data_IF_747662978442
#
_entry.id   IF_747662978442
#
_cell.length_a   1.000
_cell.length_b   1.000
_cell.length_c   1.000
_cell.angle_alpha   90.00
_cell.angle_beta   90.00
_cell.angle_gamma   90.00
#
_symmetry.space_group_name_H-M   'P 1'
#
loop_
_entity.id
_entity.type
_entity.pdbx_description
1 polymer ?
#
# COMPACT_ATOMS: atom_id res chain seq x y z
N UNK A 1 -17.98 -6.78 22.11
CA UNK A 1 -17.16 -5.31 21.15
C UNK A 1 -17.81 -4.36 21.70
N UNK A 2 -19.35 -3.73 21.86
CA UNK A 2 -19.62 -2.27 22.22
C UNK A 2 -19.29 -1.98 24.14
N UNK A 3 -19.62 -3.19 24.76
CA UNK A 3 -18.95 -2.80 26.23
C UNK A 3 -17.70 -2.65 26.45
N UNK A 4 -16.80 -3.28 25.29
CA UNK A 4 -15.28 -3.06 25.34
C UNK A 4 -15.05 -1.37 25.19
N UNK A 5 -15.98 -0.85 23.64
CA UNK A 5 -15.54 0.23 23.11
C UNK A 5 -16.27 1.77 24.24
N UNK A 6 -17.08 1.20 24.98
CA UNK A 6 -17.86 2.30 25.87
C UNK A 6 -16.81 2.16 27.64
N UNK A 7 -15.47 1.10 27.84
CA UNK A 7 -14.41 1.33 28.90
C UNK A 7 -13.21 1.23 28.29
N UNK A 8 -12.51 1.12 27.29
CA UNK A 8 -11.67 1.18 26.00
C UNK A 8 -11.03 2.80 26.80
N UNK A 9 -9.97 2.86 27.58
CA UNK A 9 -9.32 4.67 27.71
C UNK A 9 -8.05 4.30 26.65
N UNK A 10 -7.82 3.41 25.98
CA UNK A 10 -6.73 3.83 24.93
C UNK A 10 -6.93 3.82 23.61
N UNK A 11 -6.45 5.52 22.78
CA UNK A 11 -7.24 5.79 21.39
C UNK A 11 -7.15 4.26 20.37
N UNK A 12 -5.82 3.74 20.78
CA UNK A 12 -5.71 2.88 19.46
C UNK A 12 -6.41 1.43 19.75
N UNK A 13 -7.13 0.75 21.08
CA UNK A 13 -7.59 0.03 20.91
C UNK A 13 -9.40 0.37 21.33
N UNK A 14 -9.87 1.46 21.41
CA UNK A 14 -10.99 2.53 20.84
C UNK A 14 -10.92 2.21 19.57
N UNK A 15 -9.91 2.98 18.84
CA UNK A 15 -9.91 2.26 17.04
C UNK A 15 -10.52 1.62 16.85
N UNK A 16 -9.70 0.03 17.32
CA UNK A 16 -9.79 -1.03 16.99
C UNK A 16 -11.42 -1.88 17.04
N UNK A 17 -11.90 -1.40 17.98
CA UNK A 17 -13.40 -1.89 18.79
C UNK A 17 -14.60 -1.11 17.50
N UNK A 18 -14.25 0.07 17.51
CA UNK A 18 -14.39 1.19 16.50
C UNK A 18 -14.84 0.88 15.03
N UNK A 19 -13.82 0.13 14.30
CA UNK A 19 -13.32 -0.18 13.30
C UNK A 19 -14.12 -1.92 13.26
N UNK A 20 -13.99 -2.16 14.12
CA UNK A 20 -14.54 -3.85 14.16
C UNK A 20 -16.49 -3.79 14.06
N UNK A 21 -16.70 -2.41 14.74
CA UNK A 21 -18.27 -2.53 14.74
C UNK A 21 -18.91 -1.76 13.49
N UNK A 22 -17.89 -0.98 13.14
CA UNK A 22 -18.67 -0.10 11.84
C UNK A 22 -18.46 -1.25 10.59
N UNK A 23 -17.65 -2.25 10.52
CA UNK A 23 -17.81 -3.79 9.62
C UNK A 23 -19.13 -4.37 9.94
N UNK A 24 -19.68 -4.46 10.89
CA UNK A 24 -20.87 -5.19 11.17
C UNK A 24 -21.84 -4.48 10.80
N UNK A 25 -21.97 -3.18 11.32
CA UNK A 25 -23.16 -1.92 10.95
C UNK A 25 -22.58 -0.35 10.34
N UNK A 26 -22.61 -0.55 9.35
CA UNK A 26 -22.44 0.52 8.24
C UNK A 26 -23.54 1.52 8.07
N UNK A 27 -24.47 1.61 8.93
CA UNK A 27 -25.77 2.95 8.84
C UNK A 27 -25.50 3.97 9.25
N UNK A 28 -25.73 4.84 8.87
CA UNK A 28 -25.31 6.07 9.35
C UNK A 28 -25.61 6.31 10.61
N UNK A 29 -26.78 5.79 11.45
CA UNK A 29 -26.68 5.78 12.67
C UNK A 29 -25.74 5.23 13.92
N UNK A 30 -25.29 3.98 13.43
CA UNK A 30 -23.96 3.39 13.97
C UNK A 30 -22.75 4.37 13.36
N UNK A 31 -22.65 4.89 12.64
CA UNK A 31 -21.63 5.45 12.22
C UNK A 31 -21.56 7.04 13.07
N UNK A 32 -22.93 7.99 13.30
CA UNK A 32 -22.90 8.90 14.59
C UNK A 32 -22.62 8.19 15.66
N UNK A 33 -23.15 7.38 16.18
CA UNK A 33 -23.12 6.92 17.72
C UNK A 33 -21.67 6.79 17.45
N UNK A 34 -20.76 5.78 16.70
CA UNK A 34 -19.05 5.75 17.05
C UNK A 34 -18.70 7.20 16.94
N UNK A 35 -18.83 8.46 16.41
CA UNK A 35 -18.26 9.56 16.43
C UNK A 35 -18.19 10.17 17.88
N UNK A 36 -19.76 10.33 18.15
CA UNK A 36 -20.44 10.60 19.40
C UNK A 36 -19.38 10.16 20.53
N UNK A 37 -19.03 9.25 20.24
CA UNK A 37 -18.92 7.77 21.74
C UNK A 37 -17.12 8.66 21.66
N UNK A 38 -16.60 8.55 20.29
CA UNK A 38 -14.95 8.79 19.93
C UNK A 38 -15.02 10.29 20.72
N UNK A 39 -16.12 11.35 20.61
CA UNK A 39 -16.08 12.88 20.99
C UNK A 39 -15.93 13.25 22.41
N UNK A 40 -17.13 12.43 22.69
CA UNK A 40 -17.39 12.00 24.50
C UNK A 40 -16.22 11.59 25.19
N UNK A 41 -14.90 10.36 24.81
CA UNK A 41 -14.73 9.56 25.64
C UNK A 41 -13.01 10.81 25.25
N UNK A 42 -12.87 11.08 24.57
CA UNK A 42 -11.54 11.76 24.08
C UNK A 42 -12.05 13.17 23.64
N UNK A 43 -12.06 14.04 24.64
CA UNK A 43 -11.84 15.80 24.68
C UNK A 43 -10.35 16.16 23.88
N UNK A 44 -10.55 16.64 22.89
CA UNK A 44 -9.49 16.93 22.45
C UNK A 44 -8.49 15.68 20.84
N UNK A 45 -9.33 14.86 20.73
CA UNK A 45 -9.70 13.46 19.92
C UNK A 45 -8.81 14.27 18.48
N UNK A 46 -9.45 15.63 18.27
CA UNK A 46 -8.57 16.27 16.96
C UNK A 46 -6.74 16.32 16.82
N UNK A 47 -6.33 16.01 18.22
CA UNK A 47 -4.99 16.34 18.06
C UNK A 47 -4.42 14.98 18.55
N UNK A 48 -4.85 13.80 18.52
CA UNK A 48 -4.74 12.95 18.10
C UNK A 48 -5.03 11.69 16.92
N UNK A 49 -3.51 11.43 16.57
CA UNK A 49 -3.93 11.59 15.08
C UNK A 49 -4.30 10.43 14.59
N UNK A 50 -4.41 9.16 15.56
CA UNK A 50 -5.25 7.77 14.72
C UNK A 50 -6.72 7.65 14.98
N UNK A 51 -7.39 9.10 16.06
CA UNK A 51 -8.31 9.25 16.16
C UNK A 51 -8.83 10.18 15.18
N UNK A 52 -8.31 11.31 14.65
CA UNK A 52 -8.64 11.92 13.38
C UNK A 52 -8.82 10.99 11.98
N UNK A 53 -8.12 9.98 12.01
CA UNK A 53 -7.74 9.05 10.80
C UNK A 53 -9.13 8.12 10.86
N UNK A 54 -9.67 7.44 12.14
CA UNK A 54 -10.85 6.66 12.67
C UNK A 54 -12.04 7.76 11.84
N UNK A 55 -11.97 8.51 12.24
CA UNK A 55 -13.02 9.76 11.82
C UNK A 55 -13.22 10.04 9.89
N UNK A 56 -11.88 10.30 9.67
CA UNK A 56 -11.31 10.17 8.26
C UNK A 56 -12.27 8.90 7.23
N UNK A 57 -12.02 7.99 8.09
CA UNK A 57 -12.59 6.30 7.80
C UNK A 57 -13.66 6.15 7.68
N UNK A 58 -14.58 6.12 9.16
CA UNK A 58 -15.91 6.31 9.58
C UNK A 58 -16.60 6.73 8.44
N UNK A 59 -16.15 8.44 7.85
CA UNK A 59 -16.77 9.27 7.14
C UNK A 59 -16.76 8.24 5.25
N UNK A 60 -15.58 7.52 5.07
CA UNK A 60 -15.55 7.45 3.83
C UNK A 60 -15.70 6.03 3.64
N UNK A 61 -15.80 5.27 4.74
CA UNK A 61 -16.21 3.52 4.75
C UNK A 61 -17.02 3.26 3.75
N UNK A 62 -17.32 2.13 3.16
CA UNK A 62 -18.03 1.30 2.51
C UNK A 62 -18.29 1.98 0.89
N UNK A 63 -18.84 1.17 -0.14
CA UNK A 63 -18.60 1.29 -1.25
C UNK A 63 -19.10 2.76 -2.15
N UNK A 64 -18.94 3.16 -3.15
CA UNK A 64 -19.46 4.25 -3.59
C UNK A 64 -18.85 5.93 -2.70
N UNK A 65 -18.12 5.66 -1.93
CA UNK A 65 -17.57 7.15 -1.34
C UNK A 65 -16.28 7.17 -1.74
N UNK A 66 -15.44 6.26 -2.46
CA UNK A 66 -14.32 6.20 -2.53
C UNK A 66 -14.12 7.27 -3.98
N UNK A 67 -12.79 8.49 -4.17
CA UNK A 67 -12.73 9.10 -5.07
C UNK A 67 -12.18 8.67 -6.64
N UNK A 68 -12.51 8.66 -7.64
CA UNK A 68 -11.90 8.17 -9.23
C UNK A 68 -10.56 8.46 -8.78
N UNK A 69 -9.65 7.53 -9.44
CA UNK A 69 -8.48 7.64 -9.87
C UNK A 69 -7.98 8.30 -10.42
N UNK A 70 -7.23 9.55 -10.55
CA UNK A 70 -7.22 10.33 -11.71
C UNK A 70 -5.80 9.84 -12.43
N UNK A 71 -5.60 10.55 -13.71
CA UNK A 71 -5.35 10.36 -15.12
C UNK A 71 -3.57 9.45 -14.70
N UNK A 72 -3.72 7.92 -14.83
CA UNK A 72 -2.40 7.38 -14.55
C UNK A 72 -1.40 7.59 -15.73
N UNK A 73 -1.70 8.40 -16.91
CA UNK A 73 -0.53 8.68 -18.04
C UNK A 73 0.35 9.82 -17.49
N UNK A 74 -0.58 10.89 -17.06
CA UNK A 74 0.19 12.25 -15.73
C UNK A 74 1.04 11.68 -15.26
N UNK A 75 1.24 10.63 -14.41
CA UNK A 75 1.73 10.11 -13.47
C UNK A 75 2.94 9.12 -13.90
N UNK A 76 2.92 8.94 -14.97
CA UNK A 76 3.89 8.13 -15.70
C UNK A 76 4.68 8.95 -16.38
N UNK A 77 4.19 10.16 -17.23
CA UNK A 77 4.50 11.41 -17.87
C UNK A 77 5.43 12.07 -16.62
N UNK A 78 4.93 12.37 -15.57
CA UNK A 78 5.92 13.08 -14.48
C UNK A 78 7.07 12.54 -14.30
N UNK A 79 7.08 10.70 -13.70
CA UNK A 79 8.12 10.15 -13.30
C UNK A 79 8.88 10.12 -14.25
N UNK A 80 8.91 10.64 -15.44
CA UNK A 80 9.79 10.00 -17.14
C UNK A 80 10.47 11.79 -16.91
N UNK A 81 9.70 12.77 -16.77
CA UNK A 81 10.05 14.08 -16.63
C UNK A 81 11.20 14.09 -15.65
N UNK A 82 11.12 13.76 -13.98
CA UNK A 82 11.72 13.54 -12.85
C UNK A 82 13.19 12.21 -12.77
N UNK A 83 13.35 11.43 -14.32
CA UNK A 83 14.21 10.88 -13.88
C UNK A 83 14.39 9.65 -13.06
N UNK A 84 13.35 9.15 -12.31
CA UNK A 84 13.17 8.41 -10.79
C UNK A 84 12.57 7.39 -11.55
N UNK A 85 13.02 5.53 -11.07
CA UNK A 85 12.59 4.42 -11.15
C UNK A 85 11.62 4.18 -10.30
N UNK A 86 10.67 3.97 -10.32
CA UNK A 86 9.38 3.63 -10.20
C UNK A 86 8.75 2.17 -9.91
N UNK A 87 8.22 1.67 -8.94
CA UNK A 87 7.38 0.67 -8.90
C UNK A 87 6.01 1.02 -8.61
N UNK A 88 5.26 0.31 -9.46
CA UNK A 88 3.45 0.86 -9.38
C UNK A 88 2.86 -0.06 -9.65
N UNK A 89 2.19 -0.51 -8.05
CA UNK A 89 1.55 -1.25 -7.36
C UNK A 89 0.17 -1.04 -7.48
N UNK A 90 -0.74 -1.10 -8.68
CA UNK A 90 -2.41 -0.95 -8.79
C UNK A 90 -2.87 -2.15 -7.84
N UNK A 91 -3.58 -1.79 -7.20
CA UNK A 91 -4.70 -2.24 -6.48
C UNK A 91 -6.22 -2.05 -6.32
N UNK A 92 -7.01 -2.82 -6.04
CA UNK A 92 -8.27 -2.77 -5.86
C UNK A 92 -8.23 -1.89 -3.97
N UNK A 93 -9.60 -1.24 -3.98
CA UNK A 93 -9.90 -0.49 -2.98
C UNK A 93 -10.46 -1.40 -2.19
N UNK A 94 -11.18 -2.96 -2.68
CA UNK A 94 -11.22 -3.42 -1.91
C UNK A 94 -10.07 -4.68 -1.76
N UNK A 95 -9.45 -5.07 -0.64
CA UNK A 95 -8.58 -5.17 -0.39
C UNK A 95 -8.66 -7.35 -0.46
N UNK A 96 -9.59 -7.25 -1.11
CA UNK A 96 -9.52 -9.14 -0.80
C UNK A 96 -9.42 -9.37 -2.49
N UNK A 97 -8.96 -8.95 -3.02
CA UNK A 97 -8.81 -8.82 -4.37
C UNK A 97 -7.54 -8.43 -4.88
N UNK A 98 -6.39 -9.26 -5.64
CA UNK A 98 -4.98 -9.10 -5.70
C UNK A 98 -4.57 -8.30 -6.67
N UNK A 99 -3.76 -7.60 -6.69
CA UNK A 99 -3.50 -6.16 -7.56
C UNK A 99 -1.96 -6.73 -8.05
N UNK A 100 -1.14 -5.67 -9.06
CA UNK A 100 -0.71 -6.14 -9.96
C UNK A 100 0.46 -5.09 -9.79
N UNK A 101 2.02 -5.43 -10.06
CA UNK A 101 2.81 -4.56 -9.68
C UNK A 101 3.31 -4.65 -11.16
N UNK A 102 4.25 -2.82 -11.49
CA UNK A 102 4.82 -3.04 -12.89
C UNK A 102 6.04 -1.69 -12.31
N UNK A 103 6.96 -2.03 -13.14
CA UNK A 103 8.21 -1.12 -13.06
C UNK A 103 8.53 0.16 -14.16
N UNK A 104 8.02 1.22 -13.92
CA UNK A 104 9.17 2.12 -15.00
C UNK A 104 10.75 2.41 -14.49
N UNK A 105 11.08 2.26 -15.73
CA UNK A 105 12.81 2.95 -15.43
C UNK A 105 13.08 4.21 -15.28
N UNK A 106 13.96 5.13 -14.42
CA UNK A 106 14.20 6.31 -14.86
C UNK A 106 14.37 6.93 -16.32
N UNK A 107 14.73 6.42 -16.84
CA UNK A 107 13.75 6.61 -18.50
C UNK A 107 13.29 6.62 -19.23
N UNK A 108 11.87 6.28 -18.44
CA UNK A 108 10.37 6.46 -18.53
C UNK A 108 9.54 5.23 -19.21
N UNK A 109 11.19 4.60 -19.83
CA UNK A 109 10.35 2.77 -20.22
C UNK A 109 9.77 2.15 -19.39
N UNK A 110 9.24 1.63 -19.86
CA UNK A 110 8.60 -0.02 -18.96
C UNK A 110 9.77 -1.50 -18.79
N UNK A 111 9.25 -2.37 -17.84
CA UNK A 111 9.84 -3.51 -18.05
C UNK A 111 9.29 -4.72 -18.57
N UNK A 112 10.17 -4.98 -19.88
CA UNK A 112 9.63 -6.09 -20.65
C UNK A 112 10.71 -7.42 -20.47
N UNK A 113 9.84 -8.18 -20.47
CA UNK A 113 10.69 -9.42 -21.18
C UNK A 113 11.48 -9.38 -22.57
N UNK A 114 12.63 -10.36 -22.86
CA UNK A 114 13.12 -10.13 -24.54
C UNK A 114 12.19 -10.65 -25.00
N UNK A 115 10.97 -10.73 -24.99
CA UNK A 115 9.97 -10.97 -25.87
C UNK A 115 9.07 -9.60 -26.52
N UNK A 116 9.73 -8.62 -25.70
CA UNK A 116 9.34 -7.06 -25.64
C UNK A 116 7.80 -7.08 -24.81
N UNK A 117 7.22 -8.57 -24.01
CA UNK A 117 5.91 -8.28 -23.25
C UNK A 117 6.12 -7.60 -21.88
N UNK A 118 5.24 -6.74 -21.58
CA UNK A 118 5.42 -6.11 -20.12
C UNK A 118 5.40 -7.02 -19.36
N UNK A 119 6.61 -7.09 -17.92
CA UNK A 119 6.36 -7.23 -17.04
C UNK A 119 5.48 -7.11 -16.17
N UNK A 120 5.25 -8.09 -15.00
CA UNK A 120 3.99 -7.69 -14.31
C UNK A 120 3.51 -8.44 -13.29
N UNK A 121 3.74 -8.45 -12.27
CA UNK A 121 3.53 -8.87 -10.77
C UNK A 121 2.63 -9.38 -10.22
N UNK A 122 2.29 -10.55 -9.61
CA UNK A 122 1.21 -10.20 -8.91
C UNK A 122 1.33 -9.93 -7.79
N UNK A 123 0.70 -9.46 -6.60
CA UNK A 123 0.89 -8.85 -5.11
C UNK A 123 -0.52 -7.91 -4.60
N UNK A 124 -0.66 -8.65 -3.25
CA UNK A 124 -1.60 -8.65 -2.75
C UNK A 124 -0.78 -7.19 -1.80
N UNK A 125 -1.99 -6.60 -1.36
CA UNK A 125 -1.70 -5.21 -0.31
C UNK A 125 -2.74 -5.38 1.05
N UNK A 126 -3.50 -6.84 1.30
CA UNK A 126 -4.36 -6.84 2.35
C UNK A 126 -3.48 -7.81 3.67
N UNK A 127 -3.86 -7.19 4.63
CA UNK A 127 -3.39 -7.87 5.80
C UNK A 127 -4.13 -8.69 6.30
N UNK A 128 -3.81 -9.90 6.99
CA UNK A 128 -4.59 -11.25 7.57
C UNK A 128 -5.60 -10.61 8.68
N UNK A 129 -5.17 -9.56 9.42
CA UNK A 129 -6.00 -9.16 10.40
C UNK A 129 -7.19 -8.02 9.83
N UNK A 130 -7.10 -7.96 8.15
CA UNK A 130 -8.08 -7.01 7.46
C UNK A 130 -8.15 -5.44 7.99
N UNK A 131 -7.37 -5.51 9.47
CA UNK A 131 -7.12 -3.91 10.03
C UNK A 131 -7.00 -3.00 8.89
N UNK A 132 -7.36 -1.66 9.49
CA UNK A 132 -7.28 -0.57 8.16
C UNK A 132 -6.20 0.02 7.61
N UNK A 133 -5.71 0.81 7.13
CA UNK A 133 -4.52 1.65 6.29
C UNK A 133 -4.06 2.06 8.03
N UNK A 134 -4.16 2.50 8.77
CA UNK A 134 -3.74 3.65 9.95
C UNK A 134 -3.28 2.69 11.34
N UNK A 135 -3.81 1.75 11.05
CA UNK A 135 -3.72 0.29 12.22
C UNK A 135 -2.61 -0.39 12.18
N UNK A 136 -1.44 -0.60 13.32
CA UNK A 136 -0.41 -1.79 12.99
C UNK A 136 -0.91 -3.11 12.76
N UNK A 137 -0.51 -3.35 11.89
CA UNK A 137 -1.04 -4.64 11.16
C UNK A 137 -2.11 -4.79 9.61
N UNK A 138 -2.68 -3.79 9.94
CA UNK A 138 -3.49 -3.51 8.99
C UNK A 138 -3.01 -3.50 7.36
N UNK A 139 -3.56 -3.57 6.41
CA UNK A 139 -3.99 -3.44 4.78
C UNK A 139 -2.45 -2.35 4.62
N UNK A 140 -1.76 -2.65 3.19
CA UNK A 140 -1.24 -1.23 3.08
C UNK A 140 -1.35 -0.09 2.50
N UNK A 141 -1.17 0.90 3.32
CA UNK A 141 -2.03 2.32 2.91
C UNK A 141 -1.72 2.22 1.48
N UNK A 142 -2.52 2.79 0.74
CA UNK A 142 -2.60 3.85 -0.84
C UNK A 142 -1.58 4.87 -0.05
N UNK A 143 -0.42 5.14 -1.26
CA UNK A 143 0.76 6.22 -1.03
C UNK A 143 2.01 5.75 -1.89
N UNK A 144 3.28 7.06 -1.36
CA UNK A 144 4.50 6.41 -1.82
C UNK A 144 5.64 5.93 -0.74
N UNK A 145 6.20 4.89 -1.03
CA UNK A 145 7.33 4.34 -0.04
C UNK A 145 8.32 5.01 -0.72
N UNK A 146 9.32 5.34 -0.12
CA UNK A 146 10.72 5.30 -0.82
C UNK A 146 11.66 3.80 -1.00
N UNK A 147 12.08 3.58 -1.41
CA UNK A 147 12.47 2.16 -1.70
C UNK A 147 14.19 2.85 -1.54
N UNK A 148 14.76 2.01 -0.51
CA UNK A 148 15.71 1.84 0.47
C UNK A 148 16.81 0.75 -0.04
N UNK A 149 16.57 -0.15 -1.26
CA UNK A 149 17.21 -1.17 -1.83
C UNK A 149 16.50 -2.76 -1.35
N UNK A 150 17.45 -3.57 -1.14
CA UNK A 150 17.05 -5.14 -1.26
C UNK A 150 17.59 -5.65 -0.07
N UNK A 151 16.74 -6.84 0.89
CA UNK A 151 17.44 -7.48 1.73
C UNK A 151 16.80 -8.61 1.74
N UNK A 152 17.55 -10.03 2.33
CA UNK A 152 17.04 -11.28 2.65
C UNK A 152 16.44 -10.97 4.12
N UNK A 153 15.03 -11.46 4.24
CA UNK A 153 14.40 -11.36 6.04
C UNK A 153 15.32 -12.94 6.56
N UNK A 154 14.86 -12.70 8.19
CA UNK A 154 15.21 -14.11 9.03
C UNK A 154 13.71 -14.31 9.49
N UNK A 155 12.71 -13.98 8.90
CA UNK A 155 11.71 -14.50 9.31
C UNK A 155 10.73 -15.51 8.61
N UNK A 156 10.93 -16.74 9.32
CA UNK A 156 10.48 -17.60 8.44
C UNK A 156 9.33 -17.79 7.48
N UNK A 157 8.24 -16.68 7.52
CA UNK A 157 7.04 -16.80 7.23
C UNK A 157 7.23 -15.96 6.08
N UNK A 158 8.22 -15.33 5.91
CA UNK A 158 8.44 -13.97 4.45
C UNK A 158 9.58 -14.90 3.84
N UNK A 159 10.46 -15.72 4.05
CA UNK A 159 11.59 -16.57 3.25
C UNK A 159 12.47 -15.85 3.01
N UNK A 160 13.32 -16.60 2.24
CA UNK A 160 14.83 -16.70 1.93
C UNK A 160 14.55 -15.70 0.29
N UNK A 161 13.34 -15.23 -0.16
CA UNK A 161 13.77 -14.69 -1.38
C UNK A 161 13.95 -12.67 -1.32
N UNK A 162 14.83 -12.19 -1.81
CA UNK A 162 14.80 -11.09 -1.69
C UNK A 162 14.00 -10.11 -1.94
N UNK A 163 13.59 -9.04 -0.78
CA UNK A 163 12.73 -7.89 -0.53
C UNK A 163 12.93 -6.99 -0.78
N UNK A 164 12.06 -5.98 -1.11
CA UNK A 164 12.25 -4.71 -1.09
C UNK A 164 11.85 -4.16 -0.10
N UNK A 165 13.06 -3.22 0.65
CA UNK A 165 12.97 -2.57 1.34
C UNK A 165 12.67 -1.01 1.13
N UNK A 166 11.68 -0.46 2.17
CA UNK A 166 10.59 0.79 1.88
C UNK A 166 10.39 1.20 2.95
N UNK A 167 10.89 2.73 2.67
CA UNK A 167 10.13 3.50 4.57
C UNK A 167 9.33 4.74 3.85
N UNK A 168 8.09 4.63 4.75
CA UNK A 168 6.97 5.63 4.37
C UNK A 168 6.93 6.92 5.59
N UNK A 169 6.78 7.89 4.92
CA UNK A 169 7.02 9.33 5.59
C UNK A 169 6.84 9.14 7.46
N UNK A 170 7.64 9.75 7.86
CA UNK A 170 7.89 10.03 9.32
C UNK A 170 8.69 8.81 9.85
N UNK A 171 9.18 7.67 9.22
CA UNK A 171 9.62 6.56 9.51
C UNK A 171 11.56 6.80 9.45
N UNK A 172 11.32 7.91 9.18
CA UNK A 172 12.98 8.25 8.88
C UNK A 172 13.52 9.46 8.32
N UNK A 173 14.57 9.93 8.59
CA UNK A 173 14.88 11.22 7.55
C UNK A 173 14.44 11.91 6.89
N UNK A 174 14.07 12.70 6.30
CA UNK A 174 13.35 13.10 5.40
C UNK A 174 14.70 13.05 3.55
N UNK A 175 15.59 13.47 4.20
CA UNK A 175 16.71 13.08 3.49
C UNK A 175 17.03 11.77 2.88
N UNK A 176 16.84 11.05 3.78
CA UNK A 176 16.65 9.83 3.23
C UNK A 176 15.39 9.33 2.46
N UNK A 177 14.08 9.45 2.86
CA UNK A 177 12.82 9.16 2.20
C UNK A 177 12.99 10.14 0.50
N UNK A 178 13.38 11.37 0.12
CA UNK A 178 13.55 11.65 -0.52
C UNK A 178 14.93 11.43 -1.49
N UNK A 179 15.90 10.92 -0.76
CA UNK A 179 17.24 10.60 -1.62
C UNK A 179 17.98 11.82 -2.30
N UNK A 180 17.70 12.72 -1.29
CA UNK A 180 18.78 14.07 -1.44
C UNK A 180 18.83 14.74 -0.26
N UNK A 181 19.94 15.91 -0.27
CA UNK A 181 19.89 16.54 1.06
C UNK A 181 18.71 17.65 0.38
N UNK A 182 18.46 18.17 2.34
CA UNK A 182 17.30 19.12 2.37
C UNK A 182 17.69 20.44 2.31
N UNK A 183 17.31 21.45 1.93
CA UNK A 183 17.37 22.64 2.00
C UNK A 183 16.20 22.89 3.35
N UNK A 184 17.56 24.35 3.96
CA UNK A 184 16.29 24.67 5.26
C UNK A 184 15.55 24.79 5.61
N UNK A 185 14.66 24.46 6.46
CA UNK A 185 13.07 25.09 6.21
C UNK A 185 12.76 24.17 5.37
N UNK A 186 12.92 23.44 4.24
CA UNK A 186 11.82 22.96 3.64
C UNK A 186 10.54 22.06 4.35
N UNK A 187 9.58 22.61 3.65
CA UNK A 187 8.15 21.63 4.33
C UNK A 187 8.02 20.45 3.63
N UNK A 188 7.44 19.71 4.53
CA UNK A 188 7.77 18.09 4.16
C UNK A 188 6.50 17.79 3.82
N UNK A 189 4.98 18.30 3.80
CA UNK A 189 4.33 18.06 2.99
C UNK A 189 4.42 18.61 1.39
N UNK A 190 4.93 19.35 1.43
CA UNK A 190 5.15 20.25 0.08
C UNK A 190 6.00 19.08 -1.01
N UNK A 191 6.96 18.25 -0.22
CA UNK A 191 8.46 17.36 -0.69
C UNK A 191 7.48 16.73 -1.39
N UNK A 192 6.23 15.61 0.03
CA UNK A 192 5.83 14.59 -0.08
C UNK A 192 5.02 15.05 -1.55
N UNK A 193 4.06 15.62 -1.64
CA UNK A 193 3.08 15.94 -2.72
C UNK A 193 3.82 16.65 -4.16
N UNK A 194 5.09 16.66 -3.97
CA UNK A 194 5.86 17.19 -5.42
C UNK A 194 6.46 15.84 -6.02
N UNK A 195 6.54 14.62 -5.47
CA UNK A 195 6.55 13.54 -5.88
C UNK A 195 5.30 13.00 -6.84
N UNK A 196 4.50 13.95 -6.76
CA UNK A 196 3.03 13.94 -7.57
C UNK A 196 2.97 14.96 -8.63
N UNK A 197 2.64 14.42 -9.62
CA UNK A 197 2.05 15.24 -10.81
C UNK A 197 0.46 16.36 -10.20
N UNK A 198 0.79 17.83 -10.88
CA UNK A 198 -0.29 18.58 -10.28
C UNK A 198 -1.94 18.26 -9.78
N UNK A 199 -1.72 17.24 -10.89
CA UNK A 199 -3.60 16.92 -10.78
C UNK A 199 -3.87 15.29 -10.14
N UNK A 200 -2.93 15.26 -9.57
CA UNK A 200 -2.85 14.12 -8.12
C UNK A 200 -2.61 14.80 -6.81
N UNK A 201 -2.13 16.07 -6.95
CA UNK A 201 -1.01 16.78 -5.85
C UNK A 201 -2.96 16.86 -4.30
N UNK A 202 -4.03 17.26 -5.13
CA UNK A 202 -5.17 17.12 -3.89
C UNK A 202 -5.95 15.57 -3.78
N UNK A 203 -5.20 14.65 -5.16
CA UNK A 203 -6.11 13.34 -4.61
C UNK A 203 -5.76 12.73 -3.13
N UNK A 204 -6.65 12.89 -2.27
CA UNK A 204 -6.67 12.74 -1.29
C UNK A 204 -6.32 11.16 -0.52
N UNK A 205 -6.58 10.45 -1.30
CA UNK A 205 -6.08 8.92 -0.96
C UNK A 205 -4.48 8.56 -1.33
N UNK A 206 -4.05 9.12 -1.63
CA UNK A 206 -2.15 9.36 -1.73
C UNK A 206 -2.21 9.72 -0.50
N UNK A 207 -2.43 10.73 0.40
CA UNK A 207 -2.07 10.85 1.79
C UNK A 207 -1.80 9.82 2.64
N UNK A 208 -2.65 8.41 2.72
CA UNK A 208 -3.03 7.21 3.35
C UNK A 208 -1.43 7.14 4.48
N UNK A 209 -0.23 6.80 3.27
CA UNK A 209 1.01 6.29 3.72
C UNK A 209 1.12 7.25 4.61
N UNK A 210 1.27 8.78 4.23
CA UNK A 210 1.50 10.24 5.03
C UNK A 210 0.93 10.05 6.44
N UNK A 211 -0.33 9.36 6.07
CA UNK A 211 -1.05 9.77 7.72
C UNK A 211 -0.83 8.37 8.27
N UNK A 212 -0.58 7.26 7.90
CA UNK A 212 -0.06 5.91 9.05
C UNK A 212 0.77 6.38 9.37
N UNK A 213 1.97 6.81 8.83
CA UNK A 213 3.33 6.88 8.99
C UNK A 213 3.27 8.48 9.92
N UNK A 214 2.49 9.30 10.09
CA UNK A 214 2.20 10.12 11.30
C UNK A 214 1.41 9.32 12.28
N UNK A 215 0.95 8.45 12.13
CA UNK A 215 0.48 7.82 13.31
C UNK A 215 1.70 6.50 13.84
N UNK A 216 2.21 6.26 13.53
CA UNK A 216 3.24 5.47 13.66
C UNK A 216 3.46 4.30 13.28
N UNK A 217 2.87 3.89 12.37
CA UNK A 217 2.96 2.90 11.44
C UNK A 217 4.47 3.02 10.51
N UNK A 218 5.24 1.42 10.51
CA UNK A 218 6.38 1.44 10.09
C UNK A 218 6.54 0.02 8.96
N UNK A 219 7.85 -0.44 8.53
CA UNK A 219 8.40 -1.73 7.98
C UNK A 219 7.38 -2.24 7.26
N UNK A 220 6.89 -1.08 6.71
CA UNK A 220 6.39 -1.76 5.29
C UNK A 220 7.24 -1.97 4.22
N UNK A 221 7.72 -3.79 4.13
CA UNK A 221 8.04 -3.53 2.98
C UNK A 221 7.31 -4.92 1.39
N UNK A 222 8.15 -4.90 1.06
CA UNK A 222 7.63 -5.44 -0.21
C UNK A 222 8.42 -6.87 -0.43
N UNK A 223 7.70 -7.76 -0.61
CA UNK A 223 8.19 -9.56 0.08
C UNK A 223 6.96 -10.68 -0.47
N UNK A 224 8.23 -11.94 -0.62
CA UNK A 224 7.22 -13.21 -0.61
C UNK A 224 6.56 -13.83 0.56
N UNK A 225 6.40 -14.82 0.32
CA UNK A 225 6.06 -15.70 1.76
C UNK A 225 6.63 -17.45 1.82
N UNK A 226 6.70 -17.74 2.50
CA UNK A 226 6.44 -19.15 3.25
C UNK A 226 5.45 -19.82 3.69
N UNK A 227 4.07 -18.96 3.68
CA UNK A 227 2.69 -18.60 4.25
C UNK A 227 2.18 -19.89 2.88
N UNK A 228 1.80 -21.34 3.58
CA UNK A 228 1.35 -22.32 2.75
C UNK A 228 -0.42 -21.33 2.04
N UNK A 229 -0.68 -21.20 1.30
CA UNK A 229 -1.52 -20.52 -0.04
C UNK A 229 -3.09 -21.43 0.10
N UNK A 230 -2.93 -22.87 0.76
CA UNK A 230 -4.25 -23.95 0.87
C UNK A 230 -5.00 -22.99 1.90
N UNK A 231 -4.16 -22.84 3.04
CA UNK A 231 -5.23 -22.21 4.21
C UNK A 231 -6.08 -21.15 3.70
N UNK A 232 -5.90 -20.39 2.46
CA UNK A 232 -6.59 -19.30 1.74
C UNK A 232 -7.80 -19.94 0.33
N UNK A 233 -7.57 -20.56 0.56
CA UNK A 233 -8.36 -21.79 -1.36
C UNK A 233 -9.64 -21.52 -1.73
N UNK A 234 -10.57 -21.07 -0.55
CA UNK A 234 -11.71 -20.51 -0.49
C UNK A 234 -11.93 -18.84 -0.49
N UNK A 235 -10.77 -18.39 -0.65
CA UNK A 235 -10.40 -16.57 -0.70
C UNK A 235 -10.53 -16.29 -1.95
N UNK A 236 -10.61 -15.23 -2.37
CA UNK A 236 -10.63 -14.37 -3.56
C UNK A 236 -9.39 -13.92 -4.05
N UNK A 237 -8.56 -13.82 -2.93
CA UNK A 237 -7.21 -13.72 -3.31
C UNK A 237 -6.31 -15.10 -3.25
N UNK A 238 -6.58 -16.10 -3.37
CA UNK A 238 -5.63 -17.21 -3.79
C UNK A 238 -5.93 -17.13 -5.11
N UNK A 239 -4.05 -17.28 -5.46
CA UNK A 239 -3.56 -18.31 -4.40
C UNK A 239 -1.84 -17.21 -4.05
N UNK A 240 -2.42 -16.23 -3.20
CA UNK A 240 -1.58 -14.96 -2.41
C UNK A 240 -2.10 -15.38 -1.48
N UNK A 241 -1.18 -15.02 -0.13
CA UNK A 241 -0.91 -14.84 1.18
C UNK A 241 -1.51 -13.64 1.63
N UNK A 242 -2.45 -13.05 2.58
CA UNK A 242 -1.82 -12.16 3.68
C UNK A 242 -0.94 -11.89 4.24
N UNK A 243 -0.36 -10.99 4.94
CA UNK A 243 0.59 -10.45 6.01
C UNK A 243 0.08 -9.63 6.85
N UNK A 244 1.07 -9.01 7.24
CA UNK A 244 1.28 -8.09 8.47
C UNK A 244 1.33 -7.09 7.89
N UNK A 245 0.26 -6.84 6.65
CA UNK A 245 0.19 -5.35 6.12
C UNK A 245 1.53 -4.97 5.32
N UNK A 246 2.02 -5.80 5.17
CA UNK A 246 3.32 -5.45 3.97
C UNK A 246 2.22 -6.05 2.48
N UNK A 247 3.36 -5.22 1.50
CA UNK A 247 2.85 -6.36 0.10
C UNK A 247 3.57 -7.23 -0.01
N UNK A 248 2.46 -8.44 -0.21
CA UNK A 248 3.38 -9.77 -0.37
C UNK A 248 2.53 -9.69 -2.18
N UNK A 249 3.50 -10.29 -2.40
CA UNK A 249 3.74 -11.00 -3.74
C UNK A 249 3.47 -12.59 -3.81
N UNK A 250 2.97 -13.39 -4.92
CA UNK A 250 2.92 -14.78 -4.69
C UNK A 250 4.49 -15.32 -4.84
N UNK A 251 4.61 -15.93 -4.07
CA UNK A 251 5.10 -17.79 -4.42
C UNK A 251 4.65 -18.90 -4.09
N UNK A 252 4.92 -19.68 -4.34
CA UNK A 252 4.84 -21.11 -4.71
C UNK A 252 6.42 -22.10 -4.26
N UNK A 253 5.40 -22.72 -3.15
CA UNK A 253 6.88 -23.64 -2.94
C UNK A 253 6.40 -25.28 -3.18
N UNK A 254 7.37 -26.08 -3.02
CA UNK A 254 6.88 -27.45 -3.16
C UNK A 254 7.17 -28.08 -1.49
N UNK A 255 5.96 -28.37 -1.53
CA UNK A 255 5.67 -28.94 0.16
C UNK A 255 6.35 -30.14 0.73
N UNK A 256 6.84 -30.63 -0.32
CA UNK A 256 7.89 -32.22 -0.18
C UNK A 256 8.93 -31.93 0.24
N UNK A 257 9.58 -31.10 -0.65
CA UNK A 257 11.20 -30.32 -0.84
C UNK A 257 11.34 -29.10 -0.15
N UNK A 258 10.85 -28.46 -0.17
CA UNK A 258 10.73 -27.01 0.58
C UNK A 258 11.68 -26.35 -0.77
N UNK A 259 11.39 -26.82 -2.02
CA UNK A 259 12.11 -25.87 -2.92
C UNK A 259 11.18 -24.42 -3.56
N UNK A 260 11.60 -23.66 -4.12
CA UNK A 260 11.04 -22.79 -4.87
C UNK A 260 10.53 -23.09 -6.40
N UNK A 261 9.20 -22.98 -6.06
CA UNK A 261 8.59 -23.26 -7.65
C UNK A 261 8.21 -22.28 -8.87
N UNK A 262 8.19 -20.91 -7.68
CA UNK A 262 7.55 -19.81 -8.33
C UNK A 262 7.50 -18.41 -7.30
N UNK A 263 8.21 -17.39 -7.92
CA UNK A 263 8.35 -16.13 -7.29
C UNK A 263 8.37 -14.65 -8.12
N UNK A 264 7.31 -14.13 -7.89
CA UNK A 264 6.63 -12.88 -8.70
C UNK A 264 7.53 -12.35 -7.62
N UNK A 265 8.00 -12.07 -6.52
CA UNK A 265 8.80 -11.40 -5.69
C UNK A 265 10.22 -11.36 -6.28
N UNK A 266 10.53 -12.65 -6.55
CA UNK A 266 12.24 -12.37 -7.08
C UNK A 266 12.00 -12.23 -8.44
N UNK A 267 10.97 -12.33 -9.14
CA UNK A 267 11.10 -11.29 -10.17
C UNK A 267 10.88 -9.59 -9.97
N UNK A 268 9.97 -9.34 -9.09
CA UNK A 268 10.05 -8.23 -8.83
C UNK A 268 11.20 -7.25 -9.03
N UNK A 269 11.87 -7.85 -7.47
CA UNK A 269 13.28 -7.48 -6.91
C UNK A 269 14.12 -7.56 -7.67
N UNK A 270 14.47 -8.83 -8.95
CA UNK A 270 15.77 -8.67 -9.85
C UNK A 270 15.28 -7.48 -10.84
N UNK A 271 14.17 -7.53 -10.97
CA UNK A 271 13.69 -6.34 -12.28
C UNK A 271 14.16 -5.38 -11.75
N UNK A 272 13.54 -4.30 -10.62
CA UNK A 272 14.14 -3.82 -10.17
C UNK A 272 15.77 -3.71 -9.87
N UNK A 273 16.40 -4.47 -9.38
CA UNK A 273 17.83 -4.35 -9.35
C UNK A 273 18.62 -4.17 -10.67
N UNK A 274 17.86 -4.69 -11.97
CA UNK A 274 18.83 -4.76 -13.26
C UNK A 274 18.81 -3.22 -13.40
N UNK A 275 17.83 -2.54 -12.95
CA UNK A 275 17.61 -1.23 -13.89
C UNK A 275 19.18 -0.36 -12.90
N UNK A 276 19.36 0.45 -13.68
CA UNK A 276 20.17 1.68 -13.48
C UNK A 276 19.91 2.52 -11.95
N UNK A 277 20.89 2.87 -11.53
CA UNK A 277 20.41 3.64 -10.26
C UNK A 277 20.00 2.89 -9.28
N UNK A 278 20.04 3.06 -7.88
CA UNK A 278 19.51 2.45 -6.51
C UNK A 278 18.45 3.38 -5.73
N UNK A 279 18.16 4.73 -6.64
CA UNK A 279 17.11 5.60 -5.56
C UNK A 279 15.83 5.20 -6.63
N UNK A 280 14.93 5.02 -5.95
CA UNK A 280 13.50 5.01 -6.75
C UNK A 280 12.35 4.90 -5.57
N UNK A 281 10.87 4.71 -6.07
CA UNK A 281 9.87 5.04 -5.33
C UNK A 281 8.57 3.39 -5.65
N UNK A 282 7.81 3.59 -4.62
CA UNK A 282 7.28 2.36 -5.25
C UNK A 282 5.46 2.80 -4.55
N UNK A 283 4.87 3.53 -5.63
CA UNK A 283 3.43 3.98 -5.55
C UNK A 283 2.15 2.95 -4.95
N UNK A 284 1.42 2.81 -4.20
CA UNK A 284 0.69 2.07 -4.04
C UNK A 284 -0.74 2.79 -4.65
N UNK A 285 -1.39 2.43 -5.71
CA UNK A 285 -2.46 2.84 -6.42
C UNK A 285 -3.71 2.46 -6.50
N UNK A 286 -4.89 2.58 -5.40
CA UNK A 286 -6.31 2.01 -5.68
C UNK A 286 -6.84 2.20 -7.02
N UNK A 287 -7.38 1.57 -7.62
CA UNK A 287 -7.53 2.14 -9.03
C UNK A 287 -9.08 1.98 -8.96
N UNK A 288 -9.77 1.28 -8.73
CA UNK A 288 -11.81 1.43 -8.18
C UNK A 288 -12.22 0.27 -6.97
N UNK A 289 -13.23 0.48 -7.23
CA UNK A 289 -13.83 -0.49 -6.15
C UNK A 289 -14.75 -1.65 -6.85
N UNK A 290 -13.95 -2.18 -7.88
CA UNK A 290 -14.12 -3.63 -8.44
C UNK A 290 -13.89 -4.97 -7.77
N UNK A 291 -14.92 -5.49 -7.79
CA UNK A 291 -14.95 -6.49 -6.86
C UNK A 291 -14.06 -8.20 -7.83
N UNK A 292 -13.26 -7.66 -8.37
CA UNK A 292 -12.31 -8.88 -9.38
C UNK A 292 -10.96 -7.97 -9.26
N UNK A 293 -10.14 -9.24 -8.99
CA UNK A 293 -8.51 -8.77 -9.35
C UNK A 293 -8.12 -7.50 -10.26
N UNK A 294 -7.07 -7.11 -10.56
CA UNK A 294 -6.36 -6.06 -11.33
C UNK A 294 -5.85 -6.89 -12.63
N UNK A 295 -6.51 -6.47 -13.74
CA UNK A 295 -6.26 -7.83 -14.80
C UNK A 295 -4.64 -6.93 -15.95
N UNK A 296 -4.00 -8.01 -16.09
CA UNK A 296 -2.92 -7.16 -17.00
C UNK A 296 -3.43 -6.87 -18.49
N UNK A 297 -4.67 -6.78 -18.89
CA UNK A 297 -5.17 -5.70 -19.79
C UNK A 297 -5.30 -4.67 -19.39
N UNK A 298 -5.89 -4.22 -18.21
CA UNK A 298 -5.91 -2.47 -17.98
C UNK A 298 -4.57 -2.08 -17.61
N UNK A 299 -3.45 -2.54 -16.73
CA UNK A 299 -2.49 -2.14 -17.24
C UNK A 299 -1.68 -2.29 -18.50
N UNK A 300 -1.98 -3.01 -19.02
CA UNK A 300 -1.14 -2.83 -20.55
C UNK A 300 -2.21 -1.35 -21.43
N UNK A 301 -3.16 -1.44 -21.03
CA UNK A 301 -3.84 -0.45 -21.95
C UNK A 301 -3.71 1.23 -21.47
N UNK A 302 -2.93 1.73 -20.24
CA UNK A 302 -2.54 2.46 -19.73
C UNK A 302 -1.09 2.46 -20.01
N UNK A 303 -0.34 1.30 -20.23
CA UNK A 303 1.42 1.83 -20.57
C UNK A 303 0.88 1.56 -21.78
N UNK A 304 0.25 1.32 -22.73
CA UNK A 304 -0.09 1.66 -24.38
C UNK A 304 -0.69 3.08 -24.54
N UNK A 305 -1.14 3.34 -23.79
CA UNK A 305 -1.52 5.39 -24.07
C UNK A 305 -0.38 5.77 -23.69
N UNK A 306 0.42 5.69 -22.58
CA UNK A 306 1.35 6.08 -22.52
C UNK A 306 2.59 6.40 -23.22
N UNK A 307 2.95 4.93 -24.28
CA UNK A 307 4.29 5.00 -25.11
C UNK A 307 3.75 5.01 -26.53
N UNK A 308 2.29 5.90 -26.67
CA UNK A 308 1.97 6.54 -28.13
C UNK A 308 2.85 7.89 -27.89
#
# INVERSE_FOLDING_TARGET
>A
MRSILTNEAEPLLFTMAAVYLLRVDTSIESRNQLKIAMVEKFPGYDSINVLLELERYINTYGAGKRSKTPDLVKLFQHQRSTGRKVIYSFQRWNRDYPGLAVIQHANGKFARDGNGRLLVFQQLARSASDLPYFITNGSTPQGIYSLQGTAVSRINWIGPTPNLQMIMPFEDSWEKYIHQPLAPMQDSISLFRQLLPPSWRSYSPMMESWNAGKVGRSEIIAHGTTIDPEYYAAKPFYPLTPTMGCLCAREQWNVTTGRLLLSEQYGLASTYNMSPGGNGYLYVINLDDQQKAVTRNEIEQWVRSFER
#
